data_IF_736220161594
#
_entry.id   IF_736220161594
#
_cell.length_a   1.000
_cell.length_b   1.000
_cell.length_c   1.000
_cell.angle_alpha   90.00
_cell.angle_beta   90.00
_cell.angle_gamma   90.00
#
_symmetry.space_group_name_H-M   'P 1'
#
loop_
_entity.id
_entity.type
_entity.pdbx_description
1 polymer ?
#
# COMPACT_ATOMS: atom_id res chain seq x y z
N UNK A 1 -1.19 64.00 3.82
CA UNK A 1 -1.62 64.91 2.80
C UNK A 1 -1.99 64.60 1.79
N UNK A 2 -3.55 65.00 1.74
CA UNK A 2 -4.58 64.82 1.07
C UNK A 2 -4.46 65.34 -0.10
N UNK A 3 -5.13 64.22 -1.33
CA UNK A 3 -5.29 65.06 -2.84
C UNK A 3 -5.87 64.48 -3.27
N UNK A 4 -7.19 64.39 -3.05
CA UNK A 4 -8.11 64.12 -4.40
C UNK A 4 -7.97 64.97 -5.57
N UNK A 5 -8.42 64.43 -6.87
CA UNK A 5 -8.83 65.28 -7.98
C UNK A 5 -9.79 64.05 -8.61
N UNK A 6 -11.09 64.92 -8.57
CA UNK A 6 -12.44 64.43 -9.60
C UNK A 6 -11.59 64.57 -10.50
N UNK A 7 -12.56 64.17 -11.94
CA UNK A 7 -12.19 64.25 -13.26
C UNK A 7 -14.15 64.14 -14.07
N UNK A 8 -14.56 64.78 -14.59
CA UNK A 8 -16.10 65.23 -15.00
C UNK A 8 -15.91 64.08 -16.04
N UNK A 9 -17.40 63.74 -15.76
CA UNK A 9 -18.11 63.29 -17.02
C UNK A 9 -18.36 63.99 -18.43
N UNK A 10 -18.20 63.20 -19.33
CA UNK A 10 -18.34 64.32 -20.77
C UNK A 10 -19.37 63.28 -21.76
N UNK A 11 -20.26 63.40 -21.41
CA UNK A 11 -21.63 62.99 -22.25
C UNK A 11 -21.58 63.14 -23.99
N UNK A 12 -21.65 62.40 -25.08
CA UNK A 12 -21.49 62.66 -26.06
C UNK A 12 -23.00 61.40 -26.59
N UNK A 13 -24.14 62.69 -26.82
CA UNK A 13 -24.87 62.23 -27.65
C UNK A 13 -24.59 61.79 -29.00
N UNK A 14 -25.09 60.61 -29.66
CA UNK A 14 -25.36 60.74 -31.15
C UNK A 14 -26.73 60.12 -31.40
N UNK A 15 -27.32 60.61 -32.29
CA UNK A 15 -29.00 60.07 -32.70
C UNK A 15 -29.43 58.92 -33.45
N UNK A 16 -30.29 58.55 -33.12
CA UNK A 16 -31.13 57.44 -33.67
C UNK A 16 -31.05 57.35 -35.05
N UNK A 17 -30.31 56.01 -36.25
CA UNK A 17 -30.91 55.61 -37.08
C UNK A 17 -32.26 54.33 -37.01
N UNK A 18 -32.96 53.78 -36.91
CA UNK A 18 -33.89 52.81 -36.68
C UNK A 18 -33.47 52.05 -38.23
N UNK A 19 -33.46 50.48 -37.68
CA UNK A 19 -33.38 48.99 -39.37
C UNK A 19 -34.22 48.79 -39.34
N UNK A 20 -35.13 47.89 -39.97
CA UNK A 20 -35.97 47.23 -39.87
C UNK A 20 -35.61 45.92 -39.55
N UNK A 21 -36.26 44.71 -38.36
CA UNK A 21 -35.91 43.33 -38.68
C UNK A 21 -36.04 43.08 -39.32
N UNK A 22 -35.42 42.05 -39.94
CA UNK A 22 -35.64 40.94 -40.64
C UNK A 22 -35.28 39.64 -39.65
N UNK A 23 -36.61 38.81 -39.11
CA UNK A 23 -36.74 37.71 -38.43
C UNK A 23 -35.84 36.56 -39.72
N UNK A 24 -34.27 36.13 -39.10
CA UNK A 24 -33.55 35.04 -39.97
C UNK A 24 -33.87 33.58 -38.53
N UNK A 25 -34.23 32.88 -38.77
CA UNK A 25 -34.69 32.24 -37.98
C UNK A 25 -32.78 31.38 -38.01
N UNK A 26 -31.93 31.50 -36.87
CA UNK A 26 -30.43 30.64 -36.91
C UNK A 26 -31.24 29.93 -36.15
N UNK A 27 -31.08 28.33 -36.64
CA UNK A 27 -31.01 26.88 -36.11
C UNK A 27 -29.35 27.09 -35.51
N UNK A 28 -29.12 27.35 -34.35
CA UNK A 28 -28.07 27.27 -33.19
C UNK A 28 -28.03 26.02 -33.27
N UNK A 29 -26.96 24.75 -34.53
CA UNK A 29 -26.89 23.23 -33.77
C UNK A 29 -25.62 23.33 -32.85
N UNK A 30 -26.05 23.41 -31.27
CA UNK A 30 -25.17 23.11 -30.69
C UNK A 30 -24.19 21.85 -30.17
N UNK A 31 -23.10 21.91 -31.05
CA UNK A 31 -22.53 20.84 -31.09
C UNK A 31 -22.15 20.56 -29.66
N UNK A 32 -22.89 19.14 -29.01
CA UNK A 32 -22.34 18.68 -27.59
C UNK A 32 -20.58 17.89 -28.38
N UNK A 33 -19.53 18.86 -28.21
CA UNK A 33 -18.16 17.75 -27.52
C UNK A 33 -17.97 16.78 -26.46
N UNK A 34 -18.69 15.90 -26.23
CA UNK A 34 -18.29 14.93 -25.00
C UNK A 34 -17.17 15.20 -25.55
N UNK A 35 -16.85 15.76 -24.55
CA UNK A 35 -14.49 15.31 -23.94
C UNK A 35 -14.79 13.93 -23.68
N UNK A 36 -14.39 13.35 -24.36
CA UNK A 36 -14.19 11.70 -23.39
C UNK A 36 -13.21 12.25 -22.28
N UNK A 37 -13.62 12.26 -21.61
CA UNK A 37 -12.53 12.28 -19.94
C UNK A 37 -11.37 11.60 -20.61
N UNK A 38 -9.63 11.67 -20.79
CA UNK A 38 -8.79 10.64 -20.97
C UNK A 38 -9.34 9.73 -19.98
N UNK A 39 -9.25 8.55 -20.29
CA UNK A 39 -9.38 7.26 -19.73
C UNK A 39 -8.28 6.80 -18.77
N UNK A 40 -7.90 7.36 -17.79
CA UNK A 40 -6.94 7.05 -16.88
C UNK A 40 -6.61 5.49 -16.70
N UNK A 41 -5.99 4.81 -17.55
CA UNK A 41 -5.47 3.70 -17.58
C UNK A 41 -4.78 3.74 -15.68
N UNK A 42 -5.40 2.69 -14.88
CA UNK A 42 -5.30 3.10 -13.70
C UNK A 42 -3.36 2.96 -13.98
N UNK A 43 -3.04 3.57 -13.07
CA UNK A 43 -1.52 3.96 -13.05
C UNK A 43 -1.26 2.23 -12.31
N UNK A 44 -0.02 1.69 -12.68
CA UNK A 44 0.26 0.48 -11.81
C UNK A 44 1.24 1.31 -10.66
N UNK A 45 0.89 0.53 -9.88
CA UNK A 45 1.69 0.98 -8.63
C UNK A 45 2.84 0.17 -8.08
N UNK A 46 3.81 0.54 -7.25
CA UNK A 46 5.00 -0.04 -6.88
C UNK A 46 4.43 0.07 -5.47
N UNK A 47 4.73 -0.80 -4.37
CA UNK A 47 4.20 -0.91 -3.41
C UNK A 47 6.21 -1.74 -2.77
N UNK A 48 6.55 -0.88 -1.79
CA UNK A 48 7.51 -1.31 -1.27
C UNK A 48 7.35 -2.05 0.12
N UNK A 49 7.85 -3.56 -0.58
CA UNK A 49 7.64 -4.61 0.45
C UNK A 49 8.50 -5.11 1.55
N UNK A 50 8.21 -4.36 3.12
CA UNK A 50 8.63 -3.57 3.93
C UNK A 50 10.03 -2.62 3.83
N UNK A 51 9.73 -2.07 3.16
CA UNK A 51 10.60 -0.96 2.33
C UNK A 51 11.66 -1.14 1.49
N UNK A 52 12.43 -0.37 1.28
CA UNK A 52 13.49 -0.81 -0.14
C UNK A 52 14.29 -2.16 0.67
N UNK A 53 13.62 -3.26 1.25
CA UNK A 53 14.06 -4.34 1.71
C UNK A 53 15.56 -4.97 1.26
N UNK A 54 15.43 -4.97 -0.33
CA UNK A 54 16.66 -5.40 -0.49
C UNK A 54 17.96 -4.39 -0.67
N UNK A 55 17.90 -3.49 0.14
CA UNK A 55 18.89 -2.51 0.56
C UNK A 55 19.20 -2.39 1.93
N UNK A 56 18.17 -2.31 2.95
CA UNK A 56 18.11 -2.05 4.13
C UNK A 56 17.71 -3.12 5.13
N UNK A 57 17.76 -3.51 6.24
CA UNK A 57 16.99 -4.70 6.90
C UNK A 57 15.51 -3.69 6.79
N UNK A 58 14.54 -5.10 7.05
CA UNK A 58 12.97 -4.82 6.60
C UNK A 58 12.38 -4.17 7.51
N UNK A 59 11.64 -3.26 7.46
CA UNK A 59 10.71 -2.39 8.76
C UNK A 59 11.31 -1.66 9.30
N UNK A 60 12.05 -0.88 8.56
CA UNK A 60 12.52 -0.03 9.14
C UNK A 60 11.85 1.32 9.03
N UNK A 61 12.42 2.69 9.64
CA UNK A 61 12.59 3.74 9.21
C UNK A 61 13.06 4.38 7.93
N UNK A 62 14.53 3.93 8.08
CA UNK A 62 15.54 4.00 7.20
C UNK A 62 14.79 2.74 5.84
N UNK A 63 14.56 2.00 5.93
CA UNK A 63 14.27 1.20 4.68
C UNK A 63 13.05 1.91 4.01
N UNK A 64 11.96 2.15 4.99
CA UNK A 64 10.67 3.41 4.23
C UNK A 64 10.99 4.83 3.64
N UNK A 65 12.29 5.48 4.48
CA UNK A 65 12.42 6.41 3.55
C UNK A 65 13.23 6.23 2.68
N UNK A 66 13.98 5.15 2.35
CA UNK A 66 14.72 4.78 1.15
C UNK A 66 13.54 4.42 0.12
N UNK A 67 12.68 3.54 -0.08
CA UNK A 67 12.09 3.43 -0.66
C UNK A 67 11.20 4.47 -1.28
N UNK A 68 10.55 5.38 -0.37
CA UNK A 68 9.92 6.35 -0.65
C UNK A 68 10.80 7.17 -1.84
N UNK A 69 11.95 7.40 -1.29
CA UNK A 69 13.37 8.15 -2.44
C UNK A 69 13.37 7.18 -3.80
N UNK A 70 13.61 5.78 -4.01
CA UNK A 70 13.42 5.01 -4.94
C UNK A 70 11.65 5.14 -5.69
N UNK A 71 10.88 5.77 -5.44
CA UNK A 71 9.23 6.13 -6.26
C UNK A 71 8.70 4.99 -5.89
N UNK A 72 8.92 4.83 -4.69
CA UNK A 72 7.30 3.66 -4.43
C UNK A 72 6.31 4.24 -4.28
N UNK A 73 5.24 4.28 -4.86
CA UNK A 73 3.60 4.64 -4.84
C UNK A 73 2.86 4.25 -3.11
N UNK A 74 3.53 3.09 -2.77
CA UNK A 74 3.09 2.41 -1.20
C UNK A 74 4.07 1.95 -0.53
N UNK A 75 4.12 2.68 0.89
CA UNK A 75 5.30 2.21 1.63
C UNK A 75 3.71 0.67 2.28
N UNK A 76 4.74 -0.74 2.59
CA UNK A 76 4.57 -1.44 3.03
C UNK A 76 4.62 -2.11 4.54
N UNK A 77 3.92 -1.80 5.78
CA UNK A 77 4.72 -2.61 7.14
C UNK A 77 3.47 -3.80 7.21
N UNK A 78 4.20 -4.63 7.75
CA UNK A 78 3.65 -5.95 8.10
C UNK A 78 3.16 -5.74 9.89
N UNK A 79 2.53 -6.02 10.70
CA UNK A 79 1.50 -5.17 12.09
C UNK A 79 1.84 -6.31 12.48
N UNK A 80 2.25 -6.25 14.01
CA UNK A 80 1.82 -7.53 14.97
C UNK A 80 1.95 -6.35 16.05
N UNK A 81 1.58 -7.14 17.51
CA UNK A 81 1.10 -6.32 18.50
C UNK A 81 2.21 -7.06 19.38
N UNK A 82 2.90 -5.73 20.25
CA UNK A 82 3.74 -6.06 21.63
C UNK A 82 2.56 -6.47 22.80
N UNK A 83 2.91 -6.89 23.76
CA UNK A 83 2.38 -7.10 25.01
C UNK A 83 1.05 -5.26 25.61
N UNK A 84 2.08 -4.69 25.46
CA UNK A 84 0.66 -3.58 25.74
C UNK A 84 0.01 -2.73 24.94
N UNK A 85 0.25 -3.78 23.89
CA UNK A 85 -1.14 -3.25 22.10
C UNK A 85 -0.54 -2.63 21.59
N UNK A 86 0.87 -1.57 21.58
CA UNK A 86 1.49 -1.15 20.75
C UNK A 86 1.36 -2.12 18.92
N UNK A 87 1.09 -1.61 18.18
CA UNK A 87 1.81 -1.97 16.32
C UNK A 87 2.96 -1.67 16.44
N UNK A 88 3.71 -2.96 16.25
CA UNK A 88 4.89 -2.62 15.69
C UNK A 88 5.00 -2.91 13.67
N UNK A 89 6.00 -2.86 13.16
CA UNK A 89 5.97 -3.09 11.67
C UNK A 89 7.63 -4.43 11.87
N UNK A 90 6.93 -5.29 11.80
CA UNK A 90 7.32 -6.59 12.16
C UNK A 90 6.75 -7.78 10.90
N UNK A 91 7.69 -8.69 10.34
CA UNK A 91 6.70 -9.83 9.49
C UNK A 91 6.46 -10.73 10.46
N UNK A 92 6.95 -11.45 11.54
CA UNK A 92 6.88 -12.65 12.15
C UNK A 92 6.42 -11.71 13.51
N UNK A 93 5.47 -12.88 14.34
CA UNK A 93 5.38 -13.08 15.18
C UNK A 93 6.19 -13.00 16.47
N UNK A 94 7.42 -13.82 15.79
CA UNK A 94 8.60 -13.60 16.92
C UNK A 94 9.64 -12.64 16.19
N UNK A 95 10.33 -11.79 17.12
CA UNK A 95 11.88 -11.20 17.23
C UNK A 95 13.22 -11.69 16.90
N UNK A 96 13.02 -13.14 17.08
CA UNK A 96 14.88 -13.06 16.55
C UNK A 96 15.15 -13.55 15.20
N UNK A 97 14.51 -13.31 14.03
CA UNK A 97 14.59 -13.88 12.46
C UNK A 97 15.05 -12.30 12.02
N UNK A 98 14.81 -11.08 13.02
CA UNK A 98 14.92 -9.85 12.20
C UNK A 98 15.60 -8.77 13.60
N UNK A 99 15.75 -9.49 14.72
CA UNK A 99 15.98 -8.27 15.67
C UNK A 99 17.52 -9.23 16.58
N UNK A 100 18.13 -8.61 17.65
CA UNK A 100 19.22 -8.89 18.55
C UNK A 100 18.55 -9.44 19.67
N UNK A 101 17.79 -9.84 19.65
CA UNK A 101 16.62 -10.41 21.03
C UNK A 101 17.21 -11.80 21.43
N UNK A 102 17.63 -12.42 21.00
CA UNK A 102 18.25 -13.36 21.94
C UNK A 102 19.76 -12.61 22.46
N UNK A 103 20.47 -12.07 22.58
CA UNK A 103 21.17 -11.08 22.68
C UNK A 103 20.82 -10.24 23.86
N UNK A 104 19.59 -9.32 23.59
CA UNK A 104 19.09 -8.54 24.92
C UNK A 104 17.90 -9.10 26.01
N UNK A 105 17.59 -10.01 25.54
CA UNK A 105 16.56 -11.06 26.30
C UNK A 105 16.95 -12.66 26.41
N UNK A 106 18.17 -13.10 26.60
CA UNK A 106 18.32 -14.60 26.65
C UNK A 106 16.99 -14.95 26.95
N UNK A 107 16.71 -14.92 28.09
CA UNK A 107 16.13 -15.90 28.94
C UNK A 107 14.28 -15.74 28.83
N UNK A 108 14.61 -14.68 27.66
CA UNK A 108 12.55 -14.35 27.64
C UNK A 108 11.69 -15.04 26.41
N UNK A 109 12.85 -16.17 26.18
CA UNK A 109 12.01 -17.00 25.33
C UNK A 109 10.92 -17.78 25.91
N UNK A 110 10.02 -18.21 25.18
CA UNK A 110 9.06 -19.17 25.53
C UNK A 110 9.17 -20.73 25.51
N UNK A 111 8.70 -21.57 26.17
CA UNK A 111 9.01 -23.02 26.31
C UNK A 111 9.52 -23.59 24.54
N UNK A 112 8.99 -23.31 23.30
CA UNK A 112 9.51 -23.73 22.41
C UNK A 112 10.73 -23.27 21.33
N UNK A 113 11.52 -22.26 22.15
CA UNK A 113 12.48 -21.56 21.97
C UNK A 113 12.47 -20.14 21.29
N UNK A 114 11.12 -19.66 21.12
CA UNK A 114 10.72 -18.30 20.28
C UNK A 114 10.75 -16.99 20.98
N UNK A 115 11.09 -16.10 21.18
CA UNK A 115 10.64 -14.50 21.21
C UNK A 115 9.33 -14.18 20.87
N UNK A 116 8.11 -14.04 21.37
CA UNK A 116 6.70 -13.64 20.87
C UNK A 116 7.42 -11.36 21.06
N UNK A 117 6.71 -11.30 20.04
CA UNK A 117 6.56 -9.59 20.05
C UNK A 117 5.51 -9.65 20.89
N UNK A 118 4.91 -10.40 21.47
CA UNK A 118 3.28 -10.13 22.24
C UNK A 118 3.83 -10.26 23.75
N UNK A 119 4.84 -10.65 24.59
CA UNK A 119 5.33 -11.28 25.44
C UNK A 119 6.55 -9.60 26.02
N UNK A 120 6.64 -9.02 24.78
CA UNK A 120 7.37 -7.88 25.44
C UNK A 120 6.30 -6.68 25.42
N UNK A 121 6.90 -5.54 25.95
CA UNK A 121 6.57 -4.01 25.59
C UNK A 121 7.05 -3.27 24.83
N UNK A 122 6.34 -2.07 24.30
CA UNK A 122 6.73 -1.33 23.71
C UNK A 122 8.18 -0.88 23.91
N UNK A 123 8.38 -0.19 25.45
CA UNK A 123 9.74 0.31 25.86
C UNK A 123 10.86 -0.65 25.49
N UNK A 124 10.25 -2.00 25.56
CA UNK A 124 11.31 -3.24 25.26
C UNK A 124 11.60 -3.62 24.12
N UNK A 125 10.67 -3.66 23.25
CA UNK A 125 11.00 -3.70 21.67
C UNK A 125 11.76 -2.68 20.93
N UNK A 126 11.77 -1.43 21.80
CA UNK A 126 12.72 0.11 21.35
C UNK A 126 13.87 0.03 22.03
N UNK A 127 14.59 -1.12 22.74
CA UNK A 127 15.84 -1.27 23.01
C UNK A 127 16.16 -2.30 22.10
N UNK A 128 15.66 -2.78 21.31
CA UNK A 128 16.17 -3.93 20.06
C UNK A 128 16.51 -2.85 18.95
N UNK A 129 17.76 -3.86 18.53
CA UNK A 129 18.10 -3.15 16.65
C UNK A 129 17.89 -4.27 15.87
N UNK A 130 16.91 -3.84 14.84
CA UNK A 130 16.55 -4.90 13.81
C UNK A 130 17.66 -5.10 12.93
N UNK A 131 17.79 -6.22 12.45
CA UNK A 131 18.90 -7.12 11.79
C UNK A 131 18.06 -7.31 10.30
N UNK A 132 19.44 -7.78 9.62
CA UNK A 132 18.94 -8.04 8.51
C UNK A 132 19.13 -9.34 8.41
N UNK A 133 18.19 -10.47 7.85
CA UNK A 133 18.18 -11.96 7.82
C UNK A 133 18.53 -12.73 6.96
N UNK A 134 18.82 -11.72 5.66
CA UNK A 134 19.32 -12.37 4.22
C UNK A 134 20.80 -11.82 4.09
N UNK A 135 21.87 -13.10 4.54
CA UNK A 135 23.24 -12.97 4.53
C UNK A 135 23.83 -12.18 2.93
N UNK A 136 22.97 -11.71 1.72
CA UNK A 136 23.51 -11.27 0.74
C UNK A 136 23.14 -10.11 0.92
N UNK A 137 22.33 -9.30 1.78
CA UNK A 137 21.94 -7.89 1.70
C UNK A 137 22.35 -7.19 2.57
N UNK A 138 22.02 -6.39 3.34
CA UNK A 138 22.83 -5.59 4.11
C UNK A 138 23.26 -6.31 5.14
N UNK A 139 25.09 -5.49 5.79
CA UNK A 139 25.93 -6.40 6.59
C UNK A 139 25.07 -7.07 7.94
N UNK A 140 24.92 -8.02 8.26
CA UNK A 140 24.12 -8.54 9.50
C UNK A 140 24.87 -8.08 10.78
N UNK A 141 24.13 -7.91 12.02
CA UNK A 141 24.98 -7.58 13.21
C UNK A 141 25.30 -6.35 12.89
N UNK A 142 25.41 -5.55 11.93
CA UNK A 142 25.82 -4.23 12.07
C UNK A 142 24.90 -2.85 12.19
N UNK A 143 23.64 -2.76 11.94
CA UNK A 143 22.54 -1.98 12.29
C UNK A 143 22.42 -1.51 13.04
N UNK A 144 22.09 -0.08 13.29
CA UNK A 144 21.66 0.33 14.33
C UNK A 144 20.09 0.95 14.65
N UNK A 145 19.78 0.29 13.45
CA UNK A 145 18.08 0.78 13.36
C UNK A 145 17.14 0.50 14.20
N UNK A 146 16.27 0.68 14.56
CA UNK A 146 15.28 0.14 15.55
C UNK A 146 13.35 -0.06 15.02
N UNK A 147 13.36 -0.75 15.57
CA UNK A 147 11.66 -1.72 15.20
C UNK A 147 10.96 -0.19 15.14
N UNK A 148 10.27 0.35 14.03
CA UNK A 148 8.77 1.13 13.94
C UNK A 148 8.05 0.79 14.96
N UNK A 149 6.68 1.98 15.26
CA UNK A 149 5.23 1.98 15.52
C UNK A 149 4.55 1.80 14.38
N UNK A 150 3.19 1.50 14.15
CA UNK A 150 2.38 2.12 13.25
C UNK A 150 2.25 3.39 12.75
N UNK A 151 2.20 4.40 13.72
CA UNK A 151 2.12 5.44 13.92
C UNK A 151 3.64 6.14 13.30
N UNK A 152 4.54 5.95 13.75
CA UNK A 152 5.78 6.47 13.50
C UNK A 152 6.27 5.98 11.68
N UNK A 153 5.52 5.31 11.19
CA UNK A 153 5.72 4.52 10.18
C UNK A 153 4.98 5.56 9.07
N UNK A 154 3.55 5.77 9.43
CA UNK A 154 2.78 6.67 9.31
C UNK A 154 3.22 8.44 9.17
N UNK A 155 3.81 8.80 10.39
CA UNK A 155 3.93 9.92 10.50
C UNK A 155 5.14 10.76 9.10
N UNK A 156 6.09 9.37 9.25
CA UNK A 156 7.36 9.48 8.45
C UNK A 156 6.64 9.92 6.60
N UNK A 157 6.02 8.73 6.33
CA UNK A 157 5.21 9.00 4.89
C UNK A 157 4.59 10.37 4.88
N UNK A 158 3.66 10.60 5.53
CA UNK A 158 3.08 12.04 5.50
C UNK A 158 4.03 13.45 5.96
N UNK A 159 4.56 12.83 6.49
CA UNK A 159 6.05 14.01 6.94
C UNK A 159 6.99 14.22 5.24
N UNK A 160 7.25 13.06 4.68
CA UNK A 160 7.79 13.25 3.50
C UNK A 160 6.97 13.90 2.21
N UNK A 161 5.33 13.11 2.94
CA UNK A 161 4.42 13.96 1.08
C UNK A 161 4.52 15.39 1.90
N UNK A 162 4.48 15.91 2.77
CA UNK A 162 4.06 17.51 3.00
C UNK A 162 5.33 17.88 2.34
N UNK A 163 7.02 17.41 2.89
CA UNK A 163 7.74 18.12 2.38
C UNK A 163 8.50 18.28 0.60
N UNK A 164 7.90 17.27 0.31
CA UNK A 164 8.08 17.15 -1.15
C UNK A 164 7.01 17.28 -2.26
N UNK A 165 5.66 17.19 -2.03
CA UNK A 165 4.79 17.53 -2.35
C UNK A 165 4.36 16.28 -3.23
N UNK A 166 4.63 14.89 -2.56
CA UNK A 166 4.07 13.46 -3.70
C UNK A 166 3.03 13.54 -2.54
N UNK A 167 2.43 12.61 -2.87
CA UNK A 167 1.42 11.11 -2.39
C UNK A 167 1.26 9.96 -2.28
N UNK A 168 2.41 9.28 -1.55
CA UNK A 168 2.75 8.50 -1.27
C UNK A 168 1.77 7.77 -0.19
N UNK A 169 1.48 6.39 -0.20
CA UNK A 169 0.17 5.59 0.74
C UNK A 169 0.93 4.73 1.65
N UNK A 170 0.22 4.00 2.16
CA UNK A 170 0.72 2.88 3.39
C UNK A 170 -0.17 1.65 3.21
N UNK A 171 0.23 0.99 3.12
CA UNK A 171 -0.08 -0.90 2.57
C UNK A 171 -0.17 -1.69 3.96
N UNK A 172 -0.71 -1.56 5.00
CA UNK A 172 -0.45 -2.11 6.43
C UNK A 172 -1.05 -4.19 6.11
N UNK A 173 -0.16 -4.61 6.28
CA UNK A 173 -0.73 -6.15 6.66
C UNK A 173 -0.85 -6.51 7.96
N UNK A 174 -2.45 -7.17 8.44
CA UNK A 174 -2.50 -7.38 9.62
C UNK A 174 -1.97 -8.90 9.65
N UNK A 175 -0.73 -9.16 10.50
CA UNK A 175 -0.32 -10.30 10.84
C UNK A 175 -1.05 -11.22 11.90
N UNK A 176 -1.43 -12.43 11.30
CA UNK A 176 -1.80 -13.42 12.31
C UNK A 176 -2.82 -13.07 13.49
N UNK A 177 -3.96 -12.51 12.84
CA UNK A 177 -4.79 -11.94 13.97
C UNK A 177 -5.39 -12.70 14.55
N UNK A 178 -5.38 -14.27 14.33
CA UNK A 178 -6.14 -15.22 15.26
C UNK A 178 -4.97 -15.57 16.41
N UNK A 179 -3.63 -15.81 15.84
CA UNK A 179 -2.48 -15.46 17.32
C UNK A 179 -3.03 -14.45 18.29
N UNK A 180 -2.82 -13.46 17.86
CA UNK A 180 -3.12 -12.52 18.71
C UNK A 180 -4.09 -12.16 19.56
N UNK A 181 -5.22 -12.35 18.73
CA UNK A 181 -6.78 -12.64 19.72
C UNK A 181 -7.12 -13.77 20.57
N UNK A 182 -5.84 -14.58 20.04
CA UNK A 182 -5.50 -15.77 21.47
C UNK A 182 -4.83 -15.20 22.72
N UNK A 183 -4.40 -14.27 22.28
CA UNK A 183 -3.14 -13.21 23.03
C UNK A 183 -4.21 -11.98 24.05
N UNK A 184 -5.66 -11.73 23.58
CA UNK A 184 -5.94 -10.89 24.09
C UNK A 184 -5.44 -9.81 23.82
N UNK A 185 -4.93 -9.65 22.52
CA UNK A 185 -4.73 -8.72 21.58
C UNK A 185 -5.01 -8.48 20.39
N UNK A 186 -6.81 -8.45 19.77
CA UNK A 186 -7.39 -8.29 19.02
C UNK A 186 -7.08 -7.18 18.30
N UNK A 187 -6.71 -7.67 17.24
CA UNK A 187 -5.90 -6.22 16.06
C UNK A 187 -7.15 -5.64 15.07
N UNK A 188 -8.26 -5.44 14.59
CA UNK A 188 -8.62 -4.98 13.97
C UNK A 188 -9.41 -3.66 14.15
N UNK A 189 -9.92 -3.85 15.03
CA UNK A 189 -10.77 -2.06 15.91
C UNK A 189 -10.03 -1.54 16.05
N UNK A 190 -8.25 -1.38 16.72
CA UNK A 190 -7.25 -0.66 17.17
C UNK A 190 -6.45 -0.53 15.84
N UNK A 191 -6.18 -1.25 14.97
CA UNK A 191 -5.47 -0.68 13.65
C UNK A 191 -6.24 0.32 12.65
N UNK A 192 -7.86 0.01 12.65
CA UNK A 192 -8.72 0.72 12.56
C UNK A 192 -8.76 2.37 12.99
N UNK A 193 -8.63 2.11 14.21
CA UNK A 193 -8.41 3.48 15.23
C UNK A 193 -7.89 4.54 14.67
N UNK A 194 -6.15 3.49 14.56
CA UNK A 194 -4.85 4.56 14.44
C UNK A 194 -5.03 5.16 12.47
N UNK A 195 -5.75 3.94 12.03
CA UNK A 195 -5.87 4.39 10.44
C UNK A 195 -6.33 5.66 10.60
N UNK A 196 -7.56 5.62 11.67
CA UNK A 196 -8.80 6.83 11.34
C UNK A 196 -8.29 7.68 11.86
N UNK A 197 -7.23 7.73 12.97
CA UNK A 197 -6.65 9.26 13.30
C UNK A 197 -5.93 10.03 12.53
N UNK A 198 -5.43 9.31 11.86
CA UNK A 198 -4.14 9.41 10.86
C UNK A 198 -5.04 9.89 9.40
N UNK A 199 -6.22 9.81 9.56
CA UNK A 199 -7.26 10.28 8.06
C UNK A 199 -7.53 9.08 6.99
N UNK A 200 -6.95 7.76 7.79
CA UNK A 200 -7.26 6.66 6.60
C UNK A 200 -8.45 6.17 7.05
N UNK A 201 -9.91 6.60 6.19
CA UNK A 201 -10.94 6.21 6.49
C UNK A 201 -12.36 6.17 5.66
N UNK A 202 -11.62 6.36 4.16
CA UNK A 202 -12.17 6.15 3.44
C UNK A 202 -12.07 5.33 2.18
N UNK A 203 -12.78 4.83 1.02
CA UNK A 203 -12.43 3.98 -0.20
C UNK A 203 -11.11 5.07 -1.03
N UNK A 204 -10.82 6.01 -0.46
CA UNK A 204 -10.35 7.54 -1.71
C UNK A 204 -9.22 7.68 -0.51
N UNK A 205 -8.96 7.23 0.75
CA UNK A 205 -7.79 7.25 1.10
C UNK A 205 -6.84 6.37 0.74
N UNK A 206 -5.36 6.93 0.97
CA UNK A 206 -4.36 6.33 -0.19
C UNK A 206 -3.57 5.08 0.82
N UNK A 207 -5.03 4.30 1.57
CA UNK A 207 -4.33 2.92 2.27
C UNK A 207 -5.00 1.99 1.72
N UNK A 208 -4.31 0.97 1.61
CA UNK A 208 -4.70 -0.23 1.52
C UNK A 208 -4.48 -1.59 2.49
N UNK A 209 -5.59 -2.04 3.28
CA UNK A 209 -5.13 -2.89 4.56
C UNK A 209 -5.50 -4.29 4.10
N UNK A 210 -4.25 -4.92 4.12
CA UNK A 210 -4.36 -6.59 3.62
C UNK A 210 -4.07 -7.86 4.86
N UNK A 211 -4.63 -8.78 4.59
CA UNK A 211 -4.29 -9.74 5.48
C UNK A 211 -4.56 -11.30 4.65
N UNK A 212 -3.47 -12.18 5.01
CA UNK A 212 -3.87 -13.66 4.78
C UNK A 212 -5.30 -14.70 5.38
N UNK A 213 -5.59 -14.27 6.82
CA UNK A 213 -6.67 -14.15 7.28
C UNK A 213 -7.70 -13.68 6.57
N UNK A 214 -8.72 -13.97 5.64
CA UNK A 214 -10.15 -13.39 5.12
C UNK A 214 -10.92 -13.81 5.96
N UNK A 215 -11.30 -14.52 7.35
CA UNK A 215 -12.45 -13.58 8.33
C UNK A 215 -12.32 -12.55 9.03
N UNK A 216 -10.99 -12.27 9.10
CA UNK A 216 -10.40 -10.94 9.28
C UNK A 216 -10.72 -9.65 8.88
N UNK A 217 -10.77 -9.91 7.21
CA UNK A 217 -10.78 -8.61 6.47
C UNK A 217 -12.85 -8.83 6.34
N UNK A 218 -13.57 -9.63 6.70
CA UNK A 218 -14.66 -9.94 5.96
C UNK A 218 -15.39 -9.48 7.71
N UNK A 219 -14.73 -9.46 8.75
CA UNK A 219 -14.87 -9.05 10.49
C UNK A 219 -14.52 -6.88 9.85
N UNK A 220 -13.46 -6.71 9.17
CA UNK A 220 -13.58 -5.35 8.62
C UNK A 220 -14.62 -4.95 7.88
N UNK A 221 -15.04 -5.70 7.02
CA UNK A 221 -15.92 -4.84 6.28
C UNK A 221 -17.07 -5.27 6.83
N UNK A 222 -17.61 -6.40 7.22
CA UNK A 222 -19.22 -6.58 7.28
C UNK A 222 -19.20 -5.83 9.17
N UNK A 223 -18.52 -6.00 9.83
CA UNK A 223 -18.93 -5.95 11.45
C UNK A 223 -18.29 -4.95 12.20
N UNK A 224 -17.05 -4.12 11.32
CA UNK A 224 -16.53 -2.56 11.37
C UNK A 224 -16.86 -1.91 11.09
N UNK A 225 -17.55 -1.90 9.70
CA UNK A 225 -17.87 -1.16 8.47
C UNK A 225 -17.03 -0.42 7.96
N UNK A 226 -15.69 -0.79 7.66
CA UNK A 226 -15.00 -0.08 6.98
C UNK A 226 -14.86 0.19 5.54
N UNK A 227 -15.03 1.08 5.35
CA UNK A 227 -14.61 1.63 3.42
C UNK A 227 -13.24 1.55 3.19
N UNK A 228 -12.31 1.02 3.82
CA UNK A 228 -10.69 0.86 3.25
C UNK A 228 -11.36 -0.03 2.81
N UNK A 229 -10.20 0.40 1.00
CA UNK A 229 -9.65 -0.68 0.37
C UNK A 229 -8.69 -1.72 0.86
N UNK A 230 -9.62 -2.91 0.69
CA UNK A 230 -9.17 -4.64 1.49
C UNK A 230 -8.49 -5.35 -0.07
N UNK A 231 -7.60 -5.54 0.32
CA UNK A 231 -6.89 -6.81 -0.28
C UNK A 231 -6.82 -8.18 0.16
N UNK A 232 -7.02 -9.33 -0.30
CA UNK A 232 -6.79 -10.60 0.57
C UNK A 232 -6.02 -11.27 -0.39
N UNK A 233 -5.10 -11.57 0.51
CA UNK A 233 -3.42 -12.14 0.47
C UNK A 233 -3.69 -13.57 0.23
N UNK A 234 -3.05 -14.34 -0.98
CA UNK A 234 -3.39 -15.88 -1.33
C UNK A 234 -1.94 -15.65 -1.71
N UNK A 235 -1.67 -17.00 -0.40
CA UNK A 235 -0.15 -17.82 -0.39
C UNK A 235 -0.43 -19.34 -1.61
N UNK A 236 0.82 -19.47 -2.58
CA UNK A 236 0.80 -21.12 -3.55
C UNK A 236 0.54 -21.91 -2.40
N UNK A 237 -0.53 -22.36 -1.62
CA UNK A 237 -0.86 -22.84 -0.85
C UNK A 237 -2.19 -24.20 -1.10
N UNK A 238 -1.91 -25.07 -0.90
CA UNK A 238 -3.12 -26.35 -0.80
C UNK A 238 -4.14 -25.94 0.13
N UNK A 239 -4.04 -24.83 0.93
CA UNK A 239 -5.19 -24.82 1.64
C UNK A 239 -5.88 -23.48 1.52
N UNK A 240 -5.09 -22.33 0.49
CA UNK A 240 -5.82 -20.81 0.16
C UNK A 240 -5.77 -21.48 -1.54
N UNK A 241 -5.82 -22.98 -2.50
CA UNK A 241 -5.90 -23.06 -3.84
C UNK A 241 -7.65 -22.81 -3.93
N UNK A 242 -8.42 -23.20 -3.30
CA UNK A 242 -9.67 -22.83 -3.45
C UNK A 242 -10.26 -20.98 -3.69
N UNK A 243 -9.45 -20.33 -3.19
CA UNK A 243 -9.62 -19.06 -3.36
C UNK A 243 -8.94 -18.01 -4.81
N UNK A 244 -8.50 -18.91 -6.05
CA UNK A 244 -7.89 -18.38 -7.08
C UNK A 244 -8.75 -19.20 -7.95
N UNK A 245 -10.54 -19.96 -7.51
CA UNK A 245 -10.92 -20.83 -8.57
C UNK A 245 -12.41 -19.39 -8.74
N UNK A 246 -12.96 -19.49 -9.44
CA UNK A 246 -14.10 -18.64 -9.98
C UNK A 246 -15.21 -18.28 -8.97
N UNK A 247 -15.43 -19.35 -8.19
CA UNK A 247 -16.44 -19.37 -6.67
C UNK A 247 -15.44 -18.77 -5.52
N UNK A 248 -14.24 -19.07 -5.31
CA UNK A 248 -13.37 -18.23 -4.35
C UNK A 248 -13.43 -16.69 -4.68
N UNK A 249 -13.24 -16.20 -6.23
CA UNK A 249 -13.06 -14.73 -6.59
C UNK A 249 -14.07 -14.19 -6.55
N UNK A 250 -15.21 -14.96 -6.43
CA UNK A 250 -16.63 -14.34 -6.45
C UNK A 250 -16.99 -14.04 -4.57
N UNK A 251 -16.68 -15.00 -3.60
CA UNK A 251 -16.36 -15.03 -3.26
C UNK A 251 -15.69 -13.81 -2.08
N UNK A 252 -14.43 -13.54 -2.74
CA UNK A 252 -13.34 -12.29 -2.14
C UNK A 252 -14.18 -11.06 -2.75
N UNK A 253 -14.60 -11.24 -4.07
CA UNK A 253 -15.14 -9.66 -4.47
C UNK A 253 -16.31 -9.47 -3.51
N UNK A 254 -17.11 -10.21 -2.41
CA UNK A 254 -18.12 -9.75 -1.73
C UNK A 254 -18.08 -8.68 -0.72
N UNK A 255 -16.06 -9.28 -0.44
CA UNK A 255 -16.14 -7.85 0.98
C UNK A 255 -14.74 -7.47 0.46
N UNK A 256 -13.91 -7.55 -0.32
CA UNK A 256 -12.45 -6.82 -0.70
C UNK A 256 -12.13 -6.53 -2.41
N UNK A 257 -11.10 -5.36 -2.08
CA UNK A 257 -11.14 -5.02 -3.31
C UNK A 257 -10.30 -5.17 -4.07
N UNK A 258 -9.87 -6.18 -4.20
CA UNK A 258 -8.77 -6.89 -4.58
C UNK A 258 -7.97 -8.31 -3.88
N UNK A 259 -6.92 -9.04 -4.46
CA UNK A 259 -6.38 -10.05 -4.40
C UNK A 259 -4.72 -9.44 -4.52
N UNK A 260 -3.77 -9.62 -3.24
CA UNK A 260 -2.71 -10.41 -3.72
C UNK A 260 -2.39 -12.02 -3.46
N UNK A 261 -2.34 -12.56 -5.09
CA UNK A 261 -1.65 -13.50 -4.80
C UNK A 261 0.30 -13.75 -5.22
N UNK A 262 0.38 -14.44 -4.36
CA UNK A 262 2.00 -15.31 -4.57
C UNK A 262 2.15 -15.53 -6.08
N UNK A 263 3.27 -14.56 -6.49
CA UNK A 263 3.36 -14.17 -7.92
C UNK A 263 3.62 -15.66 -8.92
N UNK A 264 3.93 -16.44 -7.90
CA UNK A 264 3.99 -18.31 -8.65
C UNK A 264 2.69 -17.89 -9.29
N UNK A 265 1.66 -18.40 -8.36
CA UNK A 265 0.10 -18.64 -8.91
C UNK A 265 -0.07 -18.25 -10.27
N UNK A 266 0.37 -16.57 -10.33
CA UNK A 266 0.15 -16.07 -12.24
C UNK A 266 0.75 -16.63 -13.22
N UNK A 267 1.84 -17.49 -12.97
CA UNK A 267 2.84 -18.20 -13.80
C UNK A 267 1.98 -19.91 -13.66
N UNK A 268 1.63 -20.01 -13.23
CA UNK A 268 0.97 -21.72 -13.02
C UNK A 268 -0.84 -21.04 -13.84
N UNK A 269 -1.36 -20.54 -13.43
CA UNK A 269 -2.46 -20.24 -14.17
C UNK A 269 -2.67 -18.44 -14.45
N UNK A 270 -2.23 -18.52 -15.75
CA UNK A 270 -2.01 -17.14 -16.51
C UNK A 270 -3.48 -16.41 -16.31
N UNK A 271 -4.63 -17.17 -16.06
CA UNK A 271 -5.77 -16.35 -16.24
C UNK A 271 -6.56 -15.79 -15.16
N UNK A 272 -5.80 -16.05 -13.63
CA UNK A 272 -6.34 -15.50 -12.72
C UNK A 272 -6.39 -13.73 -12.40
N UNK A 273 -5.82 -13.47 -13.07
CA UNK A 273 -5.76 -11.50 -13.47
C UNK A 273 -6.91 -11.24 -13.93
N UNK A 274 -7.06 -12.31 -15.34
CA UNK A 274 -8.44 -11.53 -15.92
C UNK A 274 -9.95 -12.10 -15.21
N UNK A 275 -9.56 -13.28 -14.56
CA UNK A 275 -10.97 -13.31 -13.70
C UNK A 275 -10.97 -12.65 -12.71
N UNK A 276 -10.05 -12.10 -12.06
CA UNK A 276 -10.36 -11.04 -10.92
C UNK A 276 -10.73 -9.99 -11.41
N UNK A 277 -10.09 -9.33 -12.54
CA UNK A 277 -10.90 -7.85 -13.13
C UNK A 277 -12.27 -8.14 -13.41
N UNK A 278 -12.94 -9.10 -14.28
CA UNK A 278 -14.11 -9.44 -14.49
C UNK A 278 -15.02 -9.48 -12.98
N UNK A 279 -14.10 -9.27 -12.02
CA UNK A 279 -14.87 -9.18 -10.69
C UNK A 279 -14.61 -7.95 -9.88
N UNK A 280 -14.01 -6.99 -10.82
CA UNK A 280 -13.70 -5.81 -10.15
C UNK A 280 -12.71 -5.64 -9.16
N UNK A 281 -12.02 -7.11 -9.12
CA UNK A 281 -10.79 -7.10 -8.07
C UNK A 281 -9.93 -6.54 -8.38
N UNK A 282 -9.27 -5.68 -7.77
CA UNK A 282 -7.37 -5.36 -8.45
C UNK A 282 -6.40 -6.38 -7.93
N UNK A 283 -5.33 -6.94 -8.49
CA UNK A 283 -4.33 -8.03 -8.52
C UNK A 283 -2.88 -7.19 -8.79
N UNK A 284 -2.85 -7.10 -7.17
CA UNK A 284 -1.21 -7.01 -6.91
C UNK A 284 -0.27 -8.20 -6.15
N UNK A 285 0.62 -8.82 -7.01
CA UNK A 285 1.32 -10.00 -6.78
C UNK A 285 2.35 -9.61 -5.95
N UNK A 286 2.94 -10.28 -4.72
CA UNK A 286 3.97 -10.54 -4.17
C UNK A 286 4.92 -11.57 -4.58
N UNK A 287 5.89 -11.59 -4.66
CA UNK A 287 7.05 -10.67 -3.90
C UNK A 287 7.97 -10.76 -5.60
N UNK A 288 8.66 -9.75 -6.01
CA UNK A 288 9.58 -9.36 -6.71
C UNK A 288 11.06 -9.32 -5.84
N UNK A 289 11.84 -9.97 -6.21
CA UNK A 289 13.13 -10.18 -5.83
C UNK A 289 13.94 -10.36 -6.32
N UNK A 290 15.10 -9.09 -7.01
CA UNK A 290 16.25 -9.38 -7.85
C UNK A 290 16.79 -10.84 -7.40
N UNK A 291 17.30 -10.99 -6.25
CA UNK A 291 18.53 -12.29 -5.49
C UNK A 291 17.62 -13.46 -5.43
N UNK A 292 16.18 -13.72 -5.77
CA UNK A 292 14.98 -14.91 -5.89
C UNK A 292 14.20 -14.56 -6.56
N UNK A 293 14.43 -14.63 -8.15
CA UNK A 293 13.95 -14.35 -8.88
C UNK A 293 13.98 -15.62 -9.77
N UNK A 294 12.88 -16.22 -9.90
CA UNK A 294 12.31 -17.22 -10.34
C UNK A 294 13.15 -17.59 -11.96
N UNK A 295 13.65 -19.08 -12.09
CA UNK A 295 14.68 -19.83 -12.90
C UNK A 295 13.89 -19.20 -14.68
N UNK A 296 12.57 -19.09 -15.01
CA UNK A 296 11.79 -18.97 -15.85
C UNK A 296 12.34 -17.61 -16.49
N UNK A 297 12.79 -17.29 -15.80
CA UNK A 297 13.06 -15.44 -16.76
C UNK A 297 14.26 -15.14 -16.34
N UNK A 298 15.07 -14.79 -17.68
CA UNK A 298 16.30 -14.30 -17.68
C UNK A 298 16.84 -13.33 -16.47
N UNK A 299 16.51 -11.78 -16.55
CA UNK A 299 16.53 -11.31 -15.90
C UNK A 299 15.26 -10.79 -15.19
N UNK A 300 15.56 -10.18 -13.44
CA UNK A 300 14.32 -9.57 -13.18
C UNK A 300 13.50 -8.27 -13.66
N UNK A 301 14.40 -7.68 -14.76
CA UNK A 301 13.65 -7.00 -15.79
C UNK A 301 12.30 -7.91 -16.49
N UNK A 302 12.56 -9.26 -17.16
CA UNK A 302 11.79 -10.00 -17.76
C UNK A 302 10.57 -10.37 -16.54
N UNK A 303 11.30 -10.54 -15.63
CA UNK A 303 9.85 -10.74 -14.35
C UNK A 303 8.79 -9.37 -14.56
N UNK A 304 9.20 -8.59 -14.39
CA UNK A 304 8.94 -7.27 -13.81
C UNK A 304 7.82 -7.04 -15.03
N UNK A 305 8.51 -7.18 -16.25
CA UNK A 305 7.54 -6.99 -17.74
C UNK A 305 6.04 -8.23 -17.85
N UNK A 306 6.90 -9.47 -17.78
CA UNK A 306 5.93 -10.44 -17.25
C UNK A 306 4.36 -10.10 -16.68
N UNK A 307 5.24 -9.55 -15.23
CA UNK A 307 3.48 -9.25 -14.93
C UNK A 307 2.62 -8.24 -15.06
N UNK A 308 3.71 -6.69 -15.26
CA UNK A 308 2.83 -5.69 -15.37
C UNK A 308 2.53 -5.11 -16.99
N UNK A 309 2.99 -6.19 -18.24
CA UNK A 309 2.80 -6.02 -19.17
C UNK A 309 1.41 -7.01 -19.91
N UNK A 310 2.13 -8.68 -19.85
CA UNK A 310 1.10 -9.91 -20.40
C UNK A 310 0.24 -9.93 -18.97
N UNK A 311 0.56 -10.04 -17.97
CA UNK A 311 0.04 -10.25 -16.94
C UNK A 311 -1.15 -9.29 -16.83
N UNK A 312 -0.82 -7.84 -17.02
CA UNK A 312 -1.53 -6.56 -16.62
C UNK A 312 -2.07 -6.08 -15.59
N UNK A 313 -1.12 -7.01 -14.20
CA UNK A 313 -1.63 -6.96 -12.75
C UNK A 313 -1.96 -5.14 -12.61
N UNK A 314 -2.58 -4.56 -11.36
CA UNK A 314 -2.92 -3.20 -11.18
C UNK A 314 -1.76 -2.98 -10.42
N UNK A 315 -0.51 -3.55 -10.06
CA UNK A 315 0.24 -3.33 -9.34
C UNK A 315 1.45 -4.22 -8.70
N UNK A 316 2.41 -4.09 -8.14
CA UNK A 316 2.94 -5.27 -7.49
C UNK A 316 4.00 -4.68 -6.21
N UNK A 317 4.27 -5.99 -5.60
CA UNK A 317 5.25 -5.79 -4.14
C UNK A 317 6.64 -6.17 -4.89
N UNK A 318 7.71 -5.01 -4.19
CA UNK A 318 9.10 -5.36 -4.75
C UNK A 318 9.86 -4.99 -3.51
N UNK A 319 10.99 -5.59 -3.07
CA UNK A 319 11.84 -5.74 -2.14
C UNK A 319 13.04 -4.28 -2.54
N UNK A 320 12.71 -3.66 -4.19
CA UNK A 320 13.48 -3.22 -4.79
C UNK A 320 12.72 -2.34 -5.54
N UNK A 321 12.73 -1.53 -5.00
CA UNK A 321 11.32 0.04 -5.50
C UNK A 321 12.09 0.67 -6.41
N UNK A 322 13.42 0.67 -6.65
CA UNK A 322 14.08 1.73 -8.27
C UNK A 322 13.76 0.45 -9.30
N UNK A 323 14.07 -0.76 -8.60
CA UNK A 323 14.04 -1.32 -10.02
C UNK A 323 12.70 -1.32 -10.67
N UNK A 324 11.75 -1.28 -9.65
CA UNK A 324 10.62 -1.64 -10.14
C UNK A 324 9.79 -0.46 -10.95
N UNK A 325 10.02 1.02 -10.27
CA UNK A 325 10.45 1.92 -11.12
C UNK A 325 10.82 1.75 -12.05
N UNK A 326 12.00 1.93 -12.47
CA UNK A 326 12.66 1.83 -13.88
C UNK A 326 12.06 0.81 -15.24
N UNK A 327 11.19 -0.79 -14.43
CA UNK A 327 9.95 -1.30 -15.34
C UNK A 327 9.09 -0.19 -15.99
N UNK A 328 8.41 0.73 -14.70
CA UNK A 328 7.72 1.22 -15.35
C UNK A 328 7.91 2.96 -15.99
N UNK A 329 9.14 3.24 -16.34
CA UNK A 329 10.03 4.18 -16.78
C UNK A 329 9.99 5.42 -16.51
N UNK A 330 10.00 5.21 -14.90
CA UNK A 330 9.67 6.57 -13.95
C UNK A 330 11.07 6.63 -13.66
#
# INVERSE_FOLDING_TARGET
VNLSKSIKHRERDWGGASVPASRGLFLAITLLVLAAAPSHADEKIIIAHRGASGYLPEHTLEAYAFAYAQGADYIEPDLVRTKDGAFIALHDIHLESTTNVEEAFPERKREDGQWYAADFTLAEIKTLRAEERLPKRFPQGTSSFQIPTLEEVIELVQGLNASTGRDVGIYPELKSPSFHEKQGLAMEADALAILKKYGYETRAAKCYLQCFEHPTLKKVREELKSDLPLIALIANHKLMAGAITDEGLDAIAAYADGIGPEKELLTKDPTITARAHARGLKVHPYTVRRDQKPPRFETTADEYRYLLEEQNVDGLFSDFPDEAAKALGR
#
